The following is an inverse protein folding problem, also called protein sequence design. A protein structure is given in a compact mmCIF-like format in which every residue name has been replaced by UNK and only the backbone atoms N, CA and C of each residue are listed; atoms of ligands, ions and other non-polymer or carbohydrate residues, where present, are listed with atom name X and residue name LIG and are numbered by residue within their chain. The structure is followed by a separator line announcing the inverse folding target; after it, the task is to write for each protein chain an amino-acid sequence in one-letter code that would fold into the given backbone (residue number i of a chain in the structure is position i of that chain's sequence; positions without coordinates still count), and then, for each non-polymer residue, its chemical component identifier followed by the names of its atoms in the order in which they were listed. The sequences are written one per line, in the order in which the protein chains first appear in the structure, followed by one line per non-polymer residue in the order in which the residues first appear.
data_IF_020068183402
#
_entry.id   IF_020068183402
#
_cell.length_a   1.000
_cell.length_b   1.000
_cell.length_c   1.000
_cell.angle_alpha   90.00
_cell.angle_beta   90.00
_cell.angle_gamma   90.00
#
_symmetry.space_group_name_H-M   'P 1'
#
loop_
_entity.id
_entity.type
_entity.pdbx_description
1 polymer ?
#
# COMPACT_ATOMS: atom_id res chain seq x y z
N UNK A 1 -16.16 -22.24 -4.50
CA UNK A 1 -15.13 -21.35 -5.32
C UNK A 1 -14.12 -20.91 -4.10
N UNK A 2 -12.93 -21.63 -4.31
CA UNK A 2 -11.55 -21.13 -3.35
C UNK A 2 -11.84 -19.38 -3.66
N UNK A 3 -12.08 -18.61 -2.65
CA UNK A 3 -11.93 -16.96 -2.79
C UNK A 3 -10.38 -16.90 -1.93
N UNK A 4 -9.45 -15.94 -2.31
CA UNK A 4 -8.26 -15.30 -1.54
C UNK A 4 -7.86 -15.23 -0.31
N UNK A 5 -7.62 -16.71 -0.17
CA UNK A 5 -7.22 -17.09 1.14
C UNK A 5 -5.68 -16.76 1.37
N UNK A 6 -5.15 -16.30 0.67
CA UNK A 6 -3.29 -15.93 0.67
C UNK A 6 -3.11 -14.62 1.28
N UNK A 7 -3.95 -13.75 0.91
CA UNK A 7 -3.48 -12.57 1.90
C UNK A 7 -4.02 -11.85 3.00
N UNK A 8 -5.31 -12.89 3.36
CA UNK A 8 -5.70 -12.44 4.74
C UNK A 8 -6.31 -11.57 5.12
N UNK A 9 -6.74 -11.37 6.54
CA UNK A 9 -7.40 -9.83 7.08
C UNK A 9 -8.59 -10.34 7.40
N UNK A 10 -9.06 -9.09 9.02
CA UNK A 10 -10.20 -9.34 9.21
C UNK A 10 -11.35 -8.02 9.04
N UNK A 11 -10.47 -7.19 8.55
CA UNK A 11 -11.17 -6.42 7.84
C UNK A 11 -11.08 -5.73 6.16
N UNK A 12 -11.57 -4.72 5.23
CA UNK A 12 -11.16 -4.57 4.32
C UNK A 12 -9.81 -3.65 4.39
N UNK A 13 -10.08 -3.46 5.39
CA UNK A 13 -8.40 -2.78 5.61
C UNK A 13 -7.03 -3.13 5.87
N UNK A 14 -7.32 -4.24 6.47
CA UNK A 14 -6.19 -5.24 7.18
C UNK A 14 -5.73 -5.81 5.49
N UNK A 15 -6.93 -6.29 4.30
CA UNK A 15 -6.33 -6.79 3.20
C UNK A 15 -6.06 -5.77 2.32
N UNK A 16 -6.55 -4.90 2.34
CA UNK A 16 -5.35 -3.43 1.40
C UNK A 16 -3.83 -3.12 1.85
N UNK A 17 -3.98 -2.86 3.54
CA UNK A 17 -2.35 -3.08 3.82
C UNK A 17 -1.79 -4.43 3.59
N UNK A 18 -2.54 -5.78 3.93
CA UNK A 18 -1.48 -7.13 3.27
C UNK A 18 -1.27 -6.69 2.05
N UNK A 19 -2.25 -6.53 1.32
CA UNK A 19 -1.88 -6.26 -0.40
C UNK A 19 -0.58 -5.41 -0.53
N UNK A 20 -0.69 -3.93 0.24
CA UNK A 20 0.29 -3.20 -0.10
C UNK A 20 1.52 -3.86 -0.02
N UNK A 21 1.78 -4.05 1.36
CA UNK A 21 2.76 -4.76 2.24
C UNK A 21 4.03 -5.76 1.01
N UNK A 22 2.70 -6.48 0.32
CA UNK A 22 3.50 -7.51 -0.77
C UNK A 22 3.66 -6.86 -2.10
N UNK A 23 3.35 -5.65 -2.60
CA UNK A 23 3.18 -5.41 -3.81
C UNK A 23 4.44 -3.86 -3.18
N UNK A 24 4.39 -3.20 -2.26
CA UNK A 24 5.43 -2.02 -2.38
C UNK A 24 6.45 -2.46 -1.10
N UNK A 25 7.47 -2.40 -1.54
CA UNK A 25 8.68 -2.76 -0.61
C UNK A 25 8.97 -1.66 -0.01
N UNK A 26 9.93 -1.81 1.19
CA UNK A 26 10.39 -0.69 1.65
C UNK A 26 11.35 0.20 0.98
N UNK A 27 11.98 -0.16 -0.25
CA UNK A 27 12.78 0.24 -1.21
C UNK A 27 12.07 0.95 -1.94
N UNK A 28 10.63 0.45 -2.85
CA UNK A 28 9.69 1.03 -3.16
C UNK A 28 9.25 2.14 -2.40
N UNK A 29 8.87 1.92 -1.18
CA UNK A 29 8.23 3.11 -0.45
C UNK A 29 8.84 4.13 -0.50
N UNK A 30 9.86 4.20 -0.45
CA UNK A 30 11.01 5.39 -0.68
C UNK A 30 10.96 6.21 -2.06
N UNK A 31 10.51 5.65 -2.98
CA UNK A 31 10.52 6.12 -4.00
C UNK A 31 9.05 6.42 -4.58
N UNK A 32 7.91 5.51 -4.00
CA UNK A 32 6.40 6.30 -4.22
C UNK A 32 5.79 6.87 -3.26
N UNK A 33 4.80 7.94 -3.37
CA UNK A 33 3.54 7.91 -2.10
C UNK A 33 2.49 8.25 -3.06
N UNK A 34 1.52 8.54 -2.24
CA UNK A 34 -0.04 8.45 -2.39
C UNK A 34 -0.30 9.47 -3.63
N UNK A 35 0.63 10.94 -3.73
CA UNK A 35 0.03 11.97 -4.42
C UNK A 35 1.03 12.33 -5.39
N UNK A 36 2.31 11.22 -5.39
CA UNK A 36 3.59 12.07 -5.78
C UNK A 36 4.09 13.23 -5.66
N UNK A 37 4.30 14.08 -4.11
CA UNK A 37 5.02 14.96 -3.91
C UNK A 37 6.27 14.67 -3.80
N UNK A 38 7.20 15.57 -3.63
CA UNK A 38 8.71 15.30 -3.84
C UNK A 38 9.39 14.60 -4.65
N UNK A 39 8.84 14.54 -5.82
CA UNK A 39 9.75 13.97 -7.05
C UNK A 39 9.44 12.57 -6.87
N UNK A 40 8.60 11.85 -6.34
CA UNK A 40 8.09 10.46 -6.03
C UNK A 40 6.55 10.11 -6.95
N UNK A 41 7.17 8.64 -7.77
CA UNK A 41 5.99 8.75 -8.26
C UNK A 41 5.01 8.49 -7.05
N UNK A 42 3.74 9.15 -8.26
CA UNK A 42 2.78 8.89 -7.93
C UNK A 42 1.67 7.47 -8.07
N UNK A 43 1.48 7.58 -6.80
CA UNK A 43 0.14 5.90 -6.53
C UNK A 43 -1.08 5.84 -7.44
N UNK A 44 -1.29 7.22 -7.44
CA UNK A 44 -3.02 7.69 -7.82
C UNK A 44 -3.09 7.85 -9.13
N UNK A 45 -1.98 7.93 -9.94
CA UNK A 45 -2.08 7.65 -11.30
C UNK A 45 -1.61 6.17 -12.01
N UNK A 46 -1.55 5.08 -11.37
CA UNK A 46 -1.24 4.14 -11.46
C UNK A 46 -2.52 2.48 -11.27
N UNK A 47 -2.69 2.46 -12.54
CA UNK A 47 -3.74 1.31 -12.48
C UNK A 47 -3.96 0.34 -11.62
N UNK A 48 -2.59 -0.04 -10.76
CA UNK A 48 -2.30 -0.97 -9.33
C UNK A 48 -3.69 -0.36 -8.41
N UNK A 49 -3.87 0.45 -8.12
CA UNK A 49 -4.92 1.35 -7.04
C UNK A 49 -5.98 0.78 -7.59
N UNK A 50 -6.98 0.34 -8.62
CA UNK A 50 -7.88 0.10 -9.39
C UNK A 50 -8.22 -1.31 -8.78
N UNK A 51 -7.19 -2.01 -9.70
CA UNK A 51 -7.11 -3.66 -9.67
C UNK A 51 -7.05 -3.82 -7.89
N UNK A 52 -6.32 -3.28 -7.54
CA UNK A 52 -6.63 -3.62 -5.46
C UNK A 52 -7.85 -3.66 -4.84
N UNK A 53 -8.71 -2.38 -5.36
CA UNK A 53 -9.88 -2.14 -5.11
C UNK A 53 -10.73 -3.10 -5.59
N UNK A 54 -10.67 -3.49 -7.16
CA UNK A 54 -11.73 -4.57 -7.54
C UNK A 54 -10.90 -6.05 -7.10
N UNK A 55 -10.00 -6.24 -6.99
CA UNK A 55 -9.43 -7.74 -5.77
C UNK A 55 -9.86 -7.38 -4.35
N UNK A 56 -10.30 -6.68 -3.59
CA UNK A 56 -10.93 -6.41 -2.96
C UNK A 56 -12.67 -6.43 -2.71
N UNK A 57 -13.08 -6.00 -3.82
CA UNK A 57 -14.74 -6.03 -3.64
C UNK A 57 -14.83 -7.85 -3.89
N UNK A 58 -14.16 -8.61 -4.79
CA UNK A 58 -14.57 -10.01 -5.05
C UNK A 58 -14.63 -10.70 -3.75
N UNK A 59 -14.41 -10.04 -2.48
CA UNK A 59 -14.49 -10.79 -1.36
C UNK A 59 -16.13 -10.31 -1.20
N UNK A 60 -17.08 -11.28 -0.50
CA UNK A 60 -18.44 -10.65 -0.03
C UNK A 60 -18.81 -9.61 1.00
N UNK A 61 -17.75 -9.76 1.72
CA UNK A 61 -18.12 -8.84 3.29
C UNK A 61 -17.28 -7.68 2.62
N UNK A 62 -17.10 -7.51 1.57
CA UNK A 62 -16.45 -5.92 1.05
C UNK A 62 -16.73 -6.07 -0.06
N UNK A 63 -17.83 -6.20 -0.70
CA UNK A 63 -18.59 -5.70 -2.18
C UNK A 63 -18.59 -4.99 -2.22
N UNK A 64 -19.47 -3.72 -1.61
CA UNK A 64 -19.88 -2.54 -1.18
C UNK A 64 -19.01 -1.57 -0.15
N UNK A 65 -17.65 -1.96 -0.22
CA UNK A 65 -16.57 -1.26 -0.31
C UNK A 65 -16.59 0.34 -1.29
N UNK A 66 -16.40 1.59 -0.66
CA UNK A 66 -16.12 2.95 -1.60
C UNK A 66 -14.86 3.42 -1.67
N UNK A 67 -14.86 3.79 -3.16
CA UNK A 67 -13.35 4.29 -2.89
C UNK A 67 -12.93 4.97 -2.35
N UNK A 68 -13.80 5.96 -1.37
CA UNK A 68 -13.17 6.99 -0.57
C UNK A 68 -12.99 6.16 0.59
N UNK A 69 -13.23 4.87 0.94
CA UNK A 69 -12.50 4.44 2.02
C UNK A 69 -10.95 3.47 1.37
N UNK A 70 -11.12 3.20 0.24
CA UNK A 70 -9.80 2.55 -0.41
C UNK A 70 -8.86 3.80 -0.72
N UNK A 71 -9.41 4.67 -0.85
CA UNK A 71 -8.71 6.02 -0.96
C UNK A 71 -8.15 6.34 0.52
N UNK A 72 -8.58 6.31 1.83
CA UNK A 72 -8.27 6.74 3.10
C UNK A 72 -7.11 5.68 3.65
N UNK A 73 -7.27 4.24 3.38
CA UNK A 73 -6.22 3.32 3.53
C UNK A 73 -5.13 3.65 2.73
N UNK A 74 -5.17 4.11 1.30
CA UNK A 74 -3.95 4.07 0.69
C UNK A 74 -3.12 5.36 1.55
N UNK A 75 -3.32 6.64 1.55
CA UNK A 75 -3.25 7.74 2.38
C UNK A 75 -2.59 7.21 3.59
N UNK A 76 -3.05 6.51 4.51
CA UNK A 76 -2.63 6.16 5.63
C UNK A 76 -1.53 5.06 5.54
N UNK A 77 -1.23 4.48 4.54
CA UNK A 77 -0.33 3.33 4.57
C UNK A 77 1.07 4.39 3.83
N UNK A 78 0.69 4.79 3.12
CA UNK A 78 2.20 5.84 2.53
C UNK A 78 1.74 6.63 3.89
N UNK A 79 1.49 7.29 4.16
CA UNK A 79 1.62 8.14 5.45
C UNK A 79 2.67 7.09 6.61
N UNK A 80 2.47 6.23 6.68
CA UNK A 80 3.13 5.16 7.47
C UNK A 80 4.32 4.09 6.74
N UNK A 81 4.32 4.13 5.87
CA UNK A 81 5.08 3.42 5.12
C UNK A 81 6.71 3.77 5.00
N UNK A 82 7.08 4.85 5.51
CA UNK A 82 8.23 5.63 5.92
C UNK A 82 8.57 5.15 7.37
N UNK A 83 7.76 4.48 7.98
CA UNK A 83 8.71 3.66 9.38
C UNK A 83 8.54 1.86 9.17
N UNK A 84 8.16 1.90 8.00
CA UNK A 84 7.84 -0.20 7.60
C UNK A 84 9.31 -0.35 7.32
N UNK A 85 10.33 -0.45 8.46
CA UNK A 85 11.57 -1.23 8.10
C UNK A 85 12.98 -0.19 7.72
N UNK A 86 13.58 0.56 8.67
CA UNK A 86 14.93 1.03 8.39
C UNK A 86 15.01 2.16 7.70
N UNK A 87 14.08 2.95 7.47
CA UNK A 87 14.28 4.22 7.37
C UNK A 87 15.57 5.26 7.58
N UNK A 88 16.02 4.91 8.98
CA UNK A 88 16.83 5.35 9.19
C UNK A 88 18.33 4.97 9.71
N UNK A 89 18.49 3.13 9.20
CA UNK A 89 19.39 2.38 9.48
C UNK A 89 20.50 2.46 8.43
N UNK A 90 20.16 3.05 6.84
CA UNK A 90 21.07 2.80 5.82
C UNK A 90 21.54 4.48 5.28
N UNK A 91 20.94 5.41 5.89
CA UNK A 91 21.12 6.67 5.26
C UNK A 91 22.88 6.89 6.78
N UNK A 92 23.07 6.14 7.65
CA UNK A 92 24.74 6.83 8.22
C UNK A 92 25.55 5.97 7.36
N UNK A 93 25.91 4.34 6.57
CA UNK A 93 26.81 3.90 6.02
C UNK A 93 27.14 4.17 4.71
N UNK A 94 26.72 5.79 3.88
CA UNK A 94 27.27 6.02 3.14
C UNK A 94 27.95 7.67 2.87
N UNK A 95 28.02 8.01 4.18
CA UNK A 95 28.31 9.60 4.38
C UNK A 95 29.78 9.45 5.31
N UNK A 96 30.24 8.10 5.07
CA UNK A 96 31.46 8.09 5.93
C UNK A 96 32.31 6.99 4.73
N UNK A 97 32.93 7.19 3.84
CA UNK A 97 34.03 6.94 2.76
C UNK A 97 34.63 8.26 2.05
#
# INVERSE_FOLDING_TARGET
TRRLSRVGGKSAEQVFRNILEKLISSCLARHINYTGKNQKLNFQTLKIGEVIIDSVRLHPDFATLTDQKAKEVYINYFRNSKALKGGNQHQQDNVSK
#
